data_IF_376534463499
#
_entry.id   IF_376534463499
#
_cell.length_a   1.000
_cell.length_b   1.000
_cell.length_c   1.000
_cell.angle_alpha   90.00
_cell.angle_beta   90.00
_cell.angle_gamma   90.00
#
_symmetry.space_group_name_H-M   'P 1'
#
loop_
_entity.id
_entity.type
_entity.pdbx_description
1 polymer ?
#
# COMPACT_ATOMS: atom_id res chain seq x y z
N UNK A 1 12.88 4.43 5.78
CA UNK A 1 11.41 4.22 5.60
C UNK A 1 11.38 4.43 4.08
N UNK A 2 11.61 5.02 2.86
CA UNK A 2 11.09 4.62 1.85
C UNK A 2 11.90 3.44 1.32
N UNK A 3 13.28 3.53 1.37
CA UNK A 3 14.44 2.36 0.84
C UNK A 3 14.10 1.03 1.08
N UNK A 4 13.17 0.54 2.82
CA UNK A 4 12.72 -0.29 3.07
C UNK A 4 11.37 -0.66 2.07
N UNK A 5 10.30 0.38 2.00
CA UNK A 5 9.26 0.23 1.05
C UNK A 5 9.44 -0.05 -0.51
N UNK A 6 10.59 0.43 -1.20
CA UNK A 6 10.92 0.00 -2.40
C UNK A 6 11.42 -1.76 -2.69
N UNK A 7 12.26 -1.78 -1.29
CA UNK A 7 13.18 -3.04 -0.96
C UNK A 7 12.03 -4.49 -1.01
N UNK A 8 11.31 -3.94 -0.01
CA UNK A 8 10.03 -5.08 0.04
C UNK A 8 9.15 -5.48 -1.05
N UNK A 9 8.45 -4.16 -2.53
CA UNK A 9 7.49 -3.94 -2.74
C UNK A 9 8.50 -4.79 -4.10
N UNK A 10 9.73 -4.74 -4.38
CA UNK A 10 10.27 -5.21 -5.31
C UNK A 10 10.80 -7.15 -4.98
N UNK A 11 10.68 -6.98 -4.01
CA UNK A 11 11.01 -8.63 -3.32
C UNK A 11 9.31 -9.45 -3.48
N UNK A 12 8.64 -8.88 -2.59
CA UNK A 12 7.34 -9.43 -2.42
C UNK A 12 6.45 -9.50 -3.52
N UNK A 13 6.37 -8.55 -4.68
CA UNK A 13 5.19 -8.25 -5.04
C UNK A 13 6.24 -7.93 -6.72
N UNK A 14 7.59 -8.23 -7.33
CA UNK A 14 8.26 -7.97 -8.00
C UNK A 14 8.11 -6.73 -8.88
N UNK A 15 7.56 -5.39 -8.11
CA UNK A 15 7.45 -4.34 -8.73
C UNK A 15 8.31 -3.37 -8.25
N UNK A 16 8.79 -2.24 -9.53
CA UNK A 16 9.69 -1.07 -9.29
C UNK A 16 8.57 0.43 -9.23
N UNK A 17 8.85 1.44 -8.88
CA UNK A 17 8.35 2.54 -9.11
C UNK A 17 8.92 3.55 -9.37
N UNK A 18 8.76 4.35 -10.45
CA UNK A 18 9.36 5.83 -10.42
C UNK A 18 8.83 6.59 -9.52
N UNK A 19 7.45 6.72 -9.20
CA UNK A 19 7.34 7.71 -8.08
C UNK A 19 6.85 7.38 -6.69
N UNK A 20 6.86 7.98 -6.15
CA UNK A 20 6.62 7.77 -4.69
C UNK A 20 5.54 8.64 -4.16
N UNK A 21 4.72 8.45 -3.76
CA UNK A 21 3.80 9.58 -2.68
C UNK A 21 3.72 9.33 -1.41
N UNK A 22 4.79 10.02 -0.40
CA UNK A 22 3.71 9.46 1.27
C UNK A 22 2.24 9.84 1.22
N UNK A 23 2.09 8.82 1.87
CA UNK A 23 0.03 9.36 2.02
C UNK A 23 -0.43 9.64 3.16
N UNK A 24 0.31 8.71 4.08
CA UNK A 24 -0.17 8.27 5.72
C UNK A 24 1.29 8.24 6.65
N UNK A 25 1.41 8.74 7.75
CA UNK A 25 2.06 8.42 8.91
C UNK A 25 1.26 7.98 10.09
N UNK A 26 1.55 6.50 11.00
CA UNK A 26 0.37 6.58 11.99
C UNK A 26 0.88 5.70 12.91
N UNK A 27 0.62 6.02 14.14
CA UNK A 27 1.17 4.79 15.54
C UNK A 27 -0.02 3.50 15.50
N UNK A 28 0.38 2.38 15.16
CA UNK A 28 -0.70 1.34 15.73
C UNK A 28 -1.67 0.90 16.85
N UNK A 29 -0.43 1.02 17.37
CA UNK A 29 -1.41 0.56 19.42
C UNK A 29 -0.31 1.12 20.03
N UNK A 30 -0.45 2.87 20.27
CA UNK A 30 0.29 3.84 20.59
C UNK A 30 -0.19 3.82 22.38
N UNK A 31 -0.34 2.59 22.91
CA UNK A 31 -0.79 2.00 24.14
C UNK A 31 -0.37 0.61 24.42
N UNK A 32 0.40 -0.05 23.12
CA UNK A 32 0.99 -1.12 23.63
C UNK A 32 2.27 -1.11 22.60
N UNK A 33 2.57 -0.86 22.07
CA UNK A 33 3.80 -0.57 21.02
C UNK A 33 4.17 1.07 20.58
N UNK A 34 5.89 1.04 20.53
CA UNK A 34 6.36 2.08 19.75
C UNK A 34 6.17 1.52 18.08
N UNK A 35 5.41 0.76 17.35
CA UNK A 35 5.40 0.61 15.82
C UNK A 35 4.60 1.62 15.20
N UNK A 36 5.21 2.09 14.11
CA UNK A 36 4.98 3.31 13.36
C UNK A 36 5.07 2.70 12.30
N UNK A 37 3.77 2.73 11.42
CA UNK A 37 3.69 2.74 9.87
C UNK A 37 4.33 3.99 9.09
N UNK A 38 4.32 3.93 8.02
CA UNK A 38 4.71 5.06 7.06
C UNK A 38 4.46 4.31 5.54
N UNK A 39 3.25 4.61 4.89
CA UNK A 39 2.38 4.33 4.14
C UNK A 39 2.54 5.07 2.57
N UNK A 40 3.24 4.35 1.44
CA UNK A 40 3.40 5.00 0.46
C UNK A 40 2.15 4.86 -1.14
N UNK A 41 1.79 5.29 -1.83
CA UNK A 41 1.34 5.34 -2.84
C UNK A 41 2.59 5.21 -4.24
N UNK A 42 2.74 4.09 -4.69
CA UNK A 42 3.95 3.74 -5.96
C UNK A 42 2.96 4.26 -7.05
N UNK A 43 3.60 4.78 -7.67
CA UNK A 43 3.55 4.86 -9.44
C UNK A 43 4.45 5.18 -10.63
N UNK A 44 4.00 4.83 -11.67
CA UNK A 44 5.01 4.29 -13.07
C UNK A 44 5.88 3.41 -12.54
N UNK A 45 4.94 2.36 -12.69
CA UNK A 45 5.07 0.79 -12.38
C UNK A 45 5.70 -0.07 -13.45
N UNK A 46 6.90 -0.69 -13.16
CA UNK A 46 7.65 -1.71 -13.68
C UNK A 46 7.62 -3.39 -12.82
N UNK A 47 7.61 -4.03 -13.79
CA UNK A 47 7.39 -5.47 -13.28
C UNK A 47 8.53 -6.39 -13.50
N UNK A 48 8.62 -7.25 -12.64
CA UNK A 48 9.59 -8.29 -12.70
C UNK A 48 9.17 -9.52 -12.07
N UNK A 49 10.02 -10.68 -11.37
CA UNK A 49 9.72 -11.65 -11.17
C UNK A 49 9.76 -11.51 -9.26
N UNK A 50 8.73 -11.65 -8.73
CA UNK A 50 9.02 -11.72 -7.25
C UNK A 50 10.07 -13.28 -7.05
N UNK A 51 10.28 -12.61 -5.64
CA UNK A 51 11.75 -13.14 -4.97
C UNK A 51 11.63 -12.88 -3.26
N UNK A 52 10.18 -13.37 -2.94
CA UNK A 52 10.37 -13.20 -1.38
C UNK A 52 10.90 -14.48 -0.86
N UNK A 53 10.94 -14.00 0.38
CA UNK A 53 12.10 -14.50 1.63
C UNK A 53 11.27 -16.32 1.47
N UNK A 54 12.29 -16.93 2.29
CA UNK A 54 11.88 -18.40 2.32
C UNK A 54 10.74 -18.33 2.93
N UNK A 55 10.54 -17.79 4.55
CA UNK A 55 9.60 -17.63 5.50
C UNK A 55 8.23 -16.77 5.20
N UNK A 56 8.17 -16.15 3.91
CA UNK A 56 6.79 -15.55 3.52
C UNK A 56 5.85 -16.96 2.68
N UNK A 57 4.42 -16.78 3.30
CA UNK A 57 3.86 -17.16 1.67
C UNK A 57 2.84 -16.29 1.46
N UNK A 58 3.10 -15.38 0.27
CA UNK A 58 2.35 -14.86 -0.52
C UNK A 58 1.70 -15.25 -1.63
N UNK A 59 0.52 -14.37 -2.34
CA UNK A 59 -0.23 -14.43 -3.21
C UNK A 59 -0.36 -13.07 -3.75
N UNK A 60 -0.09 -12.76 -5.00
CA UNK A 60 -0.83 -11.72 -5.43
C UNK A 60 -2.00 -11.48 -6.00
N UNK A 61 -2.26 -10.56 -5.91
CA UNK A 61 -4.11 -10.18 -6.55
C UNK A 61 -3.71 -8.69 -7.05
N UNK A 62 -4.01 -8.43 -8.07
CA UNK A 62 -4.39 -7.39 -8.91
C UNK A 62 -5.68 -7.12 -8.91
N UNK A 63 -6.69 -5.81 -8.40
CA UNK A 63 -7.56 -5.60 -8.60
C UNK A 63 -7.79 -4.27 -8.71
N UNK A 64 -9.16 -3.56 -9.56
CA UNK A 64 -9.43 -2.49 -9.33
C UNK A 64 -9.60 -1.31 -8.08
N UNK A 65 -8.78 -0.34 -8.27
CA UNK A 65 -8.92 0.38 -6.91
C UNK A 65 -10.22 1.05 -6.39
N UNK A 66 -11.58 0.80 -7.38
CA UNK A 66 -12.93 0.80 -6.47
C UNK A 66 -13.46 -0.31 -5.93
N UNK A 67 -12.71 -1.95 -6.50
CA UNK A 67 -13.19 -2.81 -5.82
C UNK A 67 -12.45 -2.90 -4.47
N UNK A 68 -11.53 -2.57 -4.59
CA UNK A 68 -10.94 -2.77 -3.29
C UNK A 68 -10.86 -1.63 -2.17
N UNK A 69 -11.50 -0.33 -2.41
CA UNK A 69 -12.55 0.59 -1.88
C UNK A 69 -13.42 0.05 -1.10
N UNK A 70 -14.45 -0.65 -2.38
CA UNK A 70 -15.70 -1.92 -1.94
C UNK A 70 -15.35 -2.66 -0.60
N UNK A 71 -14.70 -3.49 -0.83
CA UNK A 71 -14.16 -4.00 -0.06
C UNK A 71 -13.85 -3.95 1.26
N UNK A 72 -13.27 -2.70 1.20
CA UNK A 72 -13.13 -2.16 3.02
C UNK A 72 -14.02 -1.04 3.46
N UNK A 73 -14.75 -1.12 2.55
CA UNK A 73 -16.38 -0.22 3.03
C UNK A 73 -17.70 -1.12 3.69
N UNK A 74 -17.49 -2.32 3.07
CA UNK A 74 -17.96 -3.90 3.27
C UNK A 74 -17.24 -4.67 4.81
N UNK A 75 -16.21 -3.92 4.91
CA UNK A 75 -15.54 -4.88 6.11
C UNK A 75 -14.86 -6.42 6.27
N UNK A 76 -15.04 -6.34 4.36
CA UNK A 76 -13.53 -7.69 4.73
C UNK A 76 -12.58 -7.97 4.23
N UNK A 77 -12.14 -6.48 4.58
CA UNK A 77 -10.96 -5.80 4.65
C UNK A 77 -10.46 -5.42 6.09
N UNK A 78 -9.93 -5.74 7.09
CA UNK A 78 -9.57 -5.32 8.14
C UNK A 78 -8.65 -4.99 8.95
N UNK A 79 -7.07 -5.49 8.39
CA UNK A 79 -6.07 -5.07 8.49
C UNK A 79 -6.12 -3.27 8.03
N UNK A 80 -5.28 -2.88 9.84
CA UNK A 80 -5.75 -1.97 9.78
C UNK A 80 -4.48 -0.81 8.90
N UNK A 81 -3.76 -0.94 8.52
CA UNK A 81 -2.72 -0.24 7.27
C UNK A 81 -3.88 -0.43 6.25
N UNK A 82 -3.97 -1.35 5.93
CA UNK A 82 -4.88 -1.35 4.06
C UNK A 82 -6.12 -0.48 4.26
N UNK A 83 -6.93 -0.67 5.63
CA UNK A 83 -7.91 0.42 5.50
C UNK A 83 -7.87 1.75 5.62
N UNK A 84 -6.83 2.39 6.09
CA UNK A 84 -5.87 3.41 6.27
C UNK A 84 -5.59 3.87 5.00
N UNK A 85 -4.94 3.38 4.39
CA UNK A 85 -4.22 3.85 3.29
C UNK A 85 -5.42 3.52 1.88
N UNK A 86 -6.41 2.86 1.92
CA UNK A 86 -7.65 3.36 1.04
C UNK A 86 -8.12 4.15 1.17
N UNK A 87 -8.66 4.20 2.62
CA UNK A 87 -9.21 5.36 2.91
C UNK A 87 -9.10 6.89 2.25
N UNK A 88 -7.85 7.11 2.82
CA UNK A 88 -7.06 8.10 2.48
C UNK A 88 -6.35 8.08 1.02
N UNK A 89 -6.12 7.40 0.21
CA UNK A 89 -6.25 7.29 -1.52
C UNK A 89 -7.51 8.09 -2.29
N UNK A 90 -8.52 7.05 -1.35
CA UNK A 90 -9.84 7.85 -1.66
C UNK A 90 -9.91 9.20 -1.71
N UNK A 91 -9.37 9.90 -0.53
CA UNK A 91 -10.35 11.05 -0.46
C UNK A 91 -9.13 11.83 -1.18
N UNK A 92 -8.25 11.39 -1.59
CA UNK A 92 -6.78 12.30 -2.36
C UNK A 92 -7.34 12.40 -3.60
N UNK A 93 -7.58 11.10 -4.25
CA UNK A 93 -8.37 11.27 -5.79
C UNK A 93 -9.14 11.93 -5.75
N UNK A 94 -10.31 11.89 -4.69
CA UNK A 94 -11.52 12.86 -4.85
C UNK A 94 -11.42 14.07 -4.74
N UNK A 95 -10.48 14.91 -4.25
CA UNK A 95 -9.91 15.85 -4.16
C UNK A 95 -8.64 16.76 -5.12
N UNK A 96 -8.17 15.64 -5.75
CA UNK A 96 -7.16 15.88 -6.73
C UNK A 96 -5.83 16.19 -6.37
N UNK A 97 -5.88 15.28 -5.28
CA UNK A 97 -4.07 15.66 -4.80
C UNK A 97 -3.69 14.83 -5.22
N UNK A 98 -4.05 13.43 -5.37
CA UNK A 98 -3.77 12.50 -6.15
C UNK A 98 -4.10 12.25 -7.18
N UNK A 99 -3.09 11.84 -8.16
CA UNK A 99 -3.45 11.33 -9.74
C UNK A 99 -3.41 10.18 -9.95
N UNK A 100 -4.75 9.24 -10.21
CA UNK A 100 -3.75 7.84 -11.37
C UNK A 100 -3.90 7.76 -12.23
N UNK A 101 -2.38 7.64 -13.02
CA UNK A 101 -2.35 7.31 -14.39
C UNK A 101 -3.43 7.00 -15.15
N UNK A 102 -3.41 7.04 -15.97
CA UNK A 102 -4.64 6.22 -17.03
C UNK A 102 -3.94 5.11 -17.89
#
# INVERSE_FOLDING_TARGET
PLDSAKRELREEAGIEAATWTEVLRMDLSNSASDEHAVIYVAQDLTFFEPEPDHDEELELRKLPFSELFGLVMRGELQDSLTVAAVLKVELMLREGTLRLQK
#
